data_IF_429513185956
#
_entry.id   IF_429513185956
#
_cell.length_a   1.000
_cell.length_b   1.000
_cell.length_c   1.000
_cell.angle_alpha   90.00
_cell.angle_beta   90.00
_cell.angle_gamma   90.00
#
_symmetry.space_group_name_H-M   'P 1'
#
loop_
_entity.id
_entity.type
_entity.pdbx_description
1 polymer ?
#
# COMPACT_ATOMS: atom_id res chain seq x y z
N UNK A 1 11.65 3.83 2.67
CA UNK A 1 10.46 2.64 1.51
C UNK A 1 11.37 2.95 0.46
N UNK A 2 10.98 1.47 -0.20
CA UNK A 2 12.25 0.96 -1.74
C UNK A 2 10.74 1.12 -2.62
N UNK A 3 10.79 1.42 -3.99
CA UNK A 3 9.73 1.80 -4.76
C UNK A 3 9.25 -0.25 -5.10
N UNK A 4 10.31 -0.68 -4.61
CA UNK A 4 9.67 -2.27 -5.22
C UNK A 4 8.95 -2.34 -4.09
N UNK A 5 8.60 -2.19 -2.90
CA UNK A 5 7.02 -1.80 -2.03
C UNK A 5 5.84 -1.70 -2.86
N UNK A 6 6.33 -0.53 -3.07
CA UNK A 6 4.46 0.40 -4.08
C UNK A 6 4.47 -1.26 -5.18
N UNK A 7 5.64 -1.88 -5.85
CA UNK A 7 5.26 -2.40 -6.85
C UNK A 7 4.02 -3.53 -6.37
N UNK A 8 4.81 -4.38 -5.47
CA UNK A 8 4.51 -5.13 -4.77
C UNK A 8 3.29 -5.23 -4.18
N UNK A 9 2.46 -4.02 -4.09
CA UNK A 9 1.53 -3.82 -3.39
C UNK A 9 0.45 -3.64 -4.21
N UNK A 10 0.73 -3.41 -5.86
CA UNK A 10 0.15 -3.21 -7.05
C UNK A 10 0.17 -4.90 -7.39
N UNK A 11 0.85 -5.78 -7.46
CA UNK A 11 0.63 -7.09 -7.63
C UNK A 11 0.01 -8.08 -7.21
N UNK A 12 -0.48 -7.28 -5.41
CA UNK A 12 -1.35 -8.31 -4.52
C UNK A 12 -2.38 -7.76 -4.94
N UNK A 13 -2.95 -6.01 -5.50
CA UNK A 13 -4.22 -5.73 -5.57
C UNK A 13 -4.89 -6.56 -6.98
N UNK A 14 -3.33 -6.58 -7.95
CA UNK A 14 -4.03 -7.25 -9.09
C UNK A 14 -4.19 -8.98 -9.28
N UNK A 15 -3.49 -9.45 -8.37
CA UNK A 15 -3.64 -10.97 -7.69
C UNK A 15 -4.86 -11.27 -7.42
N UNK A 16 -5.64 -10.02 -6.83
CA UNK A 16 -7.42 -10.46 -6.48
C UNK A 16 -8.03 -10.98 -7.14
N UNK A 17 -8.88 -11.81 -6.76
CA UNK A 17 -10.25 -12.71 -7.72
C UNK A 17 -11.25 -11.22 -8.02
N UNK A 18 -11.97 -11.49 -8.97
CA UNK A 18 -12.95 -10.63 -9.48
C UNK A 18 -14.03 -9.63 -8.68
N UNK A 19 -14.37 -10.49 -8.21
CA UNK A 19 -14.73 -10.47 -6.75
C UNK A 19 -14.81 -9.19 -5.33
N UNK A 20 -13.08 -9.29 -5.59
CA UNK A 20 -12.68 -8.24 -4.15
C UNK A 20 -11.64 -7.92 -5.03
N UNK A 21 -11.87 -6.24 -4.25
CA UNK A 21 -11.10 -4.98 -4.28
C UNK A 21 -10.75 -4.40 -3.32
N UNK A 22 -9.25 -4.04 -3.21
CA UNK A 22 -8.66 -2.81 -2.64
C UNK A 22 -9.38 -1.54 -2.91
N UNK A 23 -9.94 -1.16 -2.29
CA UNK A 23 -10.76 0.65 -2.90
C UNK A 23 -9.37 1.32 -2.64
N UNK A 24 -9.34 1.18 -1.81
CA UNK A 24 -7.79 2.13 -1.47
C UNK A 24 -6.57 1.38 -0.29
N UNK A 25 -5.67 1.88 -0.27
CA UNK A 25 -4.03 1.46 -0.02
C UNK A 25 -3.41 2.87 0.28
N UNK A 26 -3.06 2.88 1.82
CA UNK A 26 -1.92 3.55 1.90
C UNK A 26 -0.61 2.94 2.34
N UNK A 27 0.73 2.91 1.43
CA UNK A 27 1.96 2.22 2.26
C UNK A 27 3.11 3.34 2.52
N UNK A 28 2.91 2.94 3.56
CA UNK A 28 3.76 4.37 4.41
C UNK A 28 5.42 3.46 4.75
N UNK A 29 6.53 4.41 4.39
CA UNK A 29 7.58 4.48 5.11
C UNK A 29 7.27 4.54 6.81
N UNK A 30 7.84 3.19 7.49
CA UNK A 30 8.09 2.88 8.77
C UNK A 30 7.94 3.82 10.07
N UNK A 31 8.97 5.12 9.28
CA UNK A 31 9.42 6.29 10.28
C UNK A 31 8.83 7.45 10.08
N UNK A 32 7.78 7.61 8.93
CA UNK A 32 7.54 8.77 8.36
C UNK A 32 6.38 8.81 8.88
N UNK A 33 6.73 10.93 9.60
CA UNK A 33 5.96 11.14 10.73
C UNK A 33 4.56 12.12 10.14
N UNK A 34 3.42 11.03 9.64
CA UNK A 34 2.29 11.89 8.82
C UNK A 34 1.00 11.43 9.70
N UNK A 35 0.99 10.08 10.64
CA UNK A 35 -0.33 10.04 11.60
C UNK A 35 -0.48 10.86 13.09
N UNK A 36 0.82 11.73 13.22
CA UNK A 36 0.94 11.86 14.81
C UNK A 36 0.37 13.20 14.57
N UNK A 37 0.21 13.66 16.09
CA UNK A 37 -0.02 15.03 16.35
C UNK A 37 1.02 16.03 16.27
N UNK A 38 0.93 16.81 15.20
CA UNK A 38 2.45 17.89 15.53
C UNK A 38 3.28 18.00 17.06
#
# INVERSE_FOLDING_TARGET
MNVENAANAVVHMAGLPLDANVLFMTVMATKMPFVGRG
#
